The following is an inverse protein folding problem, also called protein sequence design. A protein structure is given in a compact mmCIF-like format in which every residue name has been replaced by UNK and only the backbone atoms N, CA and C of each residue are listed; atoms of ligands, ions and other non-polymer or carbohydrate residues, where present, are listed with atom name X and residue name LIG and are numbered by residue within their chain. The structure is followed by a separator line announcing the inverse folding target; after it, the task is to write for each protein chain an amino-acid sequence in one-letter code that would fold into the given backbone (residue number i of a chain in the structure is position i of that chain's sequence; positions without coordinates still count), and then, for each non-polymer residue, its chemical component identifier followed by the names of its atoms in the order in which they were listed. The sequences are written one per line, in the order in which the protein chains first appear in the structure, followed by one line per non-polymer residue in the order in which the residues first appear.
data_IF_456336996978
#
_entry.id   IF_456336996978
#
_cell.length_a   1.000
_cell.length_b   1.000
_cell.length_c   1.000
_cell.angle_alpha   90.00
_cell.angle_beta   90.00
_cell.angle_gamma   90.00
#
_symmetry.space_group_name_H-M   'P 1'
#
loop_
_entity.id
_entity.type
_entity.pdbx_description
1 polymer ?
#
# COMPACT_ATOMS: atom_id res chain seq x y z
N UNK A 1 36.43 -35.46 25.01
CA UNK A 1 35.76 -33.94 24.60
C UNK A 1 36.22 -33.16 23.71
N UNK A 2 36.16 -33.21 22.61
CA UNK A 2 36.65 -32.09 21.40
C UNK A 2 35.75 -30.78 21.57
N UNK A 3 36.12 -29.74 22.63
CA UNK A 3 35.64 -28.77 23.00
C UNK A 3 35.43 -27.50 22.04
N UNK A 4 34.87 -26.96 21.01
CA UNK A 4 35.58 -25.98 20.57
C UNK A 4 36.24 -24.74 20.86
N UNK A 5 37.28 -24.62 20.47
CA UNK A 5 37.98 -23.29 20.68
C UNK A 5 37.49 -22.06 20.88
N UNK A 6 37.93 -21.14 21.71
CA UNK A 6 37.57 -19.62 21.26
C UNK A 6 37.73 -18.87 20.39
N UNK A 7 38.33 -19.18 19.47
CA UNK A 7 38.50 -18.91 17.87
C UNK A 7 37.43 -19.23 17.16
N UNK A 8 37.24 -20.69 17.19
CA UNK A 8 35.80 -21.09 16.48
C UNK A 8 34.25 -20.62 16.86
N UNK A 9 34.64 -20.41 18.00
CA UNK A 9 33.04 -19.86 18.47
C UNK A 9 32.62 -18.70 17.70
N UNK A 10 34.61 -17.76 17.83
CA UNK A 10 34.91 -16.29 17.43
C UNK A 10 33.95 -16.18 15.62
N UNK A 11 34.46 -17.52 15.06
CA UNK A 11 34.50 -17.56 13.45
C UNK A 11 32.82 -18.25 13.26
N UNK A 12 31.99 -18.82 14.03
CA UNK A 12 30.75 -19.37 13.92
C UNK A 12 29.57 -18.27 14.35
N UNK A 13 30.32 -17.52 15.14
CA UNK A 13 29.32 -15.98 15.34
C UNK A 13 29.16 -15.00 14.15
N UNK A 14 30.89 -14.93 13.76
CA UNK A 14 30.78 -14.14 12.27
C UNK A 14 29.81 -14.76 11.91
N UNK A 15 30.13 -15.92 11.01
CA UNK A 15 29.65 -16.58 9.68
C UNK A 15 27.78 -16.03 9.92
N UNK A 16 27.39 -16.80 11.38
CA UNK A 16 25.58 -16.39 11.81
C UNK A 16 25.22 -15.26 11.39
N UNK A 17 26.47 -14.36 12.04
CA UNK A 17 26.26 -12.59 12.10
C UNK A 17 25.90 -12.19 10.44
N UNK A 18 26.83 -12.41 9.63
CA UNK A 18 26.56 -12.69 8.18
C UNK A 18 25.40 -12.73 7.83
N UNK A 19 25.34 -14.06 7.78
CA UNK A 19 24.50 -14.42 7.33
C UNK A 19 22.91 -14.28 7.74
N UNK A 20 22.70 -13.52 8.95
CA UNK A 20 21.56 -12.80 9.65
C UNK A 20 21.75 -11.51 8.95
N UNK A 21 22.32 -11.00 8.30
CA UNK A 21 22.83 -9.41 8.20
C UNK A 21 21.84 -9.69 6.43
N UNK A 22 22.38 -10.60 5.61
CA UNK A 22 22.12 -11.04 4.51
C UNK A 22 21.11 -11.10 4.23
N UNK A 23 20.76 -12.53 4.54
CA UNK A 23 19.03 -13.17 4.64
C UNK A 23 17.99 -12.48 5.09
N UNK A 24 18.50 -11.67 6.53
CA UNK A 24 17.50 -10.66 7.03
C UNK A 24 17.25 -9.73 6.26
N UNK A 25 18.29 -8.93 5.53
CA UNK A 25 18.54 -7.75 4.80
C UNK A 25 17.72 -8.39 3.42
N UNK A 26 17.07 -9.50 2.75
CA UNK A 26 16.45 -9.94 1.82
C UNK A 26 15.33 -9.88 2.50
N UNK A 27 15.02 -10.65 3.08
CA UNK A 27 13.70 -10.96 3.48
C UNK A 27 13.04 -10.24 3.65
N UNK A 28 13.54 -8.82 4.63
CA UNK A 28 13.11 -7.67 4.75
C UNK A 28 12.24 -6.82 3.72
N UNK A 29 13.24 -6.60 2.59
CA UNK A 29 13.19 -6.23 1.07
C UNK A 29 12.03 -6.79 0.47
N UNK A 30 12.10 -7.93 0.45
CA UNK A 30 11.07 -8.73 -0.28
C UNK A 30 9.33 -8.57 0.38
N UNK A 31 9.79 -8.56 1.64
CA UNK A 31 8.57 -8.36 2.90
C UNK A 31 7.90 -7.02 2.26
N UNK A 32 8.60 -5.75 2.30
CA UNK A 32 8.49 -4.21 1.78
C UNK A 32 8.02 -4.22 0.52
N UNK A 33 8.46 -4.97 -0.24
CA UNK A 33 8.12 -4.72 -1.74
C UNK A 33 7.10 -5.56 -2.05
N UNK A 34 6.79 -6.43 -1.37
CA UNK A 34 5.35 -7.41 -1.36
C UNK A 34 3.82 -6.74 -0.81
N UNK A 35 4.45 -5.93 0.34
CA UNK A 35 3.52 -5.21 0.90
C UNK A 35 3.27 -3.66 0.18
N UNK A 36 4.31 -3.41 -0.51
CA UNK A 36 3.72 -1.86 -1.47
C UNK A 36 3.26 -2.48 -2.72
N UNK A 37 3.51 -3.46 -3.30
CA UNK A 37 2.37 -4.27 -4.40
C UNK A 37 0.99 -4.06 -4.09
N UNK A 38 0.77 -4.68 -3.17
CA UNK A 38 -1.07 -4.75 -2.32
C UNK A 38 -1.22 -3.23 -2.37
N UNK A 39 -0.53 -2.50 -1.98
CA UNK A 39 -1.21 -1.18 -1.26
C UNK A 39 -2.29 -0.69 -2.90
N UNK A 40 -3.44 0.14 -2.64
CA UNK A 40 -4.07 1.08 -3.77
C UNK A 40 -3.13 1.40 -4.35
N UNK A 41 -3.17 1.60 -5.52
CA UNK A 41 -2.42 2.63 -6.72
C UNK A 41 -3.79 3.54 -7.09
N UNK A 42 -4.91 2.99 -7.52
CA UNK A 42 -5.95 4.26 -7.90
C UNK A 42 -7.07 3.78 -7.29
N UNK A 43 -7.98 4.67 -6.53
CA UNK A 43 -9.05 4.43 -5.82
C UNK A 43 -10.24 5.36 -6.76
N UNK A 44 -11.37 4.83 -6.34
CA UNK A 44 -12.28 6.08 -6.79
C UNK A 44 -13.88 5.33 -5.10
N UNK A 45 -14.21 6.56 -5.28
CA UNK A 45 -15.69 6.20 -4.10
C UNK A 45 -16.83 6.48 -5.26
N UNK A 46 -17.74 5.35 -4.62
CA UNK A 46 -19.04 5.30 -5.74
C UNK A 46 -19.99 5.25 -4.21
N UNK A 47 -20.89 6.06 -3.97
CA UNK A 47 -22.48 6.28 -3.69
C UNK A 47 -23.60 5.40 -4.07
N UNK A 48 -24.41 4.61 -3.48
CA UNK A 48 -25.48 4.34 -4.22
C UNK A 48 -26.55 5.43 -4.12
N UNK A 49 -27.60 4.69 -4.77
CA UNK A 49 -29.04 5.84 -4.10
C UNK A 49 -29.54 5.65 -3.13
N UNK A 50 -28.99 4.51 -2.52
CA UNK A 50 -29.77 4.44 -0.88
C UNK A 50 -28.67 5.10 0.08
N UNK A 51 -27.92 5.66 -0.23
CA UNK A 51 -26.85 6.19 0.93
C UNK A 51 -25.34 5.13 0.82
N UNK A 52 -25.70 3.97 -0.07
CA UNK A 52 -24.76 3.17 0.54
C UNK A 52 -23.21 3.78 -0.17
N UNK A 53 -21.92 3.97 0.85
CA UNK A 53 -20.57 4.25 0.10
C UNK A 53 -20.10 2.94 0.03
N UNK A 54 -19.26 2.73 -1.45
CA UNK A 54 -18.16 1.75 -1.61
C UNK A 54 -16.99 2.42 -2.28
N UNK A 55 -15.68 2.14 -1.89
CA UNK A 55 -14.68 2.49 -2.21
C UNK A 55 -13.87 1.12 -3.33
N UNK A 56 -14.12 1.24 -4.68
CA UNK A 56 -13.39 0.68 -5.52
C UNK A 56 -11.74 0.93 -5.80
N UNK A 57 -10.87 0.24 -5.43
CA UNK A 57 -9.12 0.11 -6.20
C UNK A 57 -8.76 -0.67 -6.60
N UNK A 58 -7.51 -0.41 -6.98
CA UNK A 58 -6.92 -1.64 -7.64
C UNK A 58 -5.62 -1.30 -6.85
N UNK A 59 -4.52 -2.93 -6.86
CA UNK A 59 -3.59 -2.20 -6.44
C UNK A 59 -2.33 -1.72 -7.30
N UNK A 60 -0.93 -1.38 -6.95
CA UNK A 60 -0.12 -1.45 -7.47
C UNK A 60 0.64 -2.48 -7.94
N UNK A 61 0.41 -3.66 -8.14
CA UNK A 61 0.94 -4.81 -8.78
C UNK A 61 -0.55 -4.66 -10.41
N UNK A 62 -1.36 -4.61 -9.87
CA UNK A 62 -2.48 -4.40 -11.26
C UNK A 62 -2.48 -3.44 -12.16
N UNK A 63 -2.14 -2.26 -11.53
CA UNK A 63 -1.73 -1.15 -12.47
C UNK A 63 -0.62 -1.38 -12.98
N UNK A 64 0.55 -1.94 -12.85
CA UNK A 64 1.53 -2.39 -13.52
C UNK A 64 1.59 -3.12 -14.14
N UNK A 65 0.11 -4.22 -14.33
CA UNK A 65 0.09 -5.36 -15.52
C UNK A 65 -1.03 -4.90 -16.74
N UNK A 66 -1.39 -3.09 -16.31
CA UNK A 66 -1.72 -2.41 -17.17
C UNK A 66 -3.16 -2.11 -16.63
N UNK A 67 -4.35 -2.47 -16.04
CA UNK A 67 -5.22 -1.71 -14.97
C UNK A 67 -4.59 -0.38 -15.04
N UNK A 68 -5.24 0.71 -15.54
CA UNK A 68 -4.40 1.99 -15.50
C UNK A 68 -6.22 2.79 -15.25
N UNK A 69 -7.45 2.53 -15.48
CA UNK A 69 -8.90 3.04 -15.11
C UNK A 69 -9.28 2.10 -14.34
N UNK A 70 -9.84 2.43 -13.41
CA UNK A 70 -11.46 1.98 -12.73
C UNK A 70 -12.66 1.70 -13.42
N UNK A 71 -13.00 2.57 -14.50
CA UNK A 71 -14.34 2.19 -14.85
C UNK A 71 -14.93 0.78 -15.38
N UNK A 72 -13.96 0.11 -16.18
CA UNK A 72 -14.23 -1.20 -16.23
C UNK A 72 -14.21 -1.86 -15.03
N UNK A 73 -14.07 -1.65 -14.20
CA UNK A 73 -14.04 -2.44 -13.20
C UNK A 73 -15.00 -2.01 -12.49
N UNK A 74 -16.07 -0.72 -12.22
CA UNK A 74 -17.48 -0.23 -12.01
C UNK A 74 -18.59 -0.95 -13.01
N UNK A 75 -17.94 -0.88 -14.13
CA UNK A 75 -19.02 -1.64 -15.43
C UNK A 75 -19.17 -2.57 -14.87
N UNK A 76 -18.21 -3.53 -14.07
CA UNK A 76 -18.66 -5.01 -14.02
C UNK A 76 -19.02 -5.60 -12.75
N UNK A 77 -18.97 -4.59 -11.91
CA UNK A 77 -19.59 -4.91 -10.22
C UNK A 77 -20.61 -3.92 -10.27
N UNK A 78 -21.12 -2.90 -10.79
CA UNK A 78 -22.50 -1.92 -11.46
C UNK A 78 -22.67 -2.01 -12.34
N UNK A 79 -23.25 -2.90 -13.20
CA UNK A 79 -23.93 -3.24 -14.43
C UNK A 79 -25.15 -2.45 -14.68
N UNK A 80 -26.13 -1.98 -13.31
CA UNK A 80 -26.95 -1.05 -13.60
C UNK A 80 -26.30 0.16 -12.81
N UNK A 81 -26.21 1.09 -13.21
CA UNK A 81 -25.87 2.24 -12.61
C UNK A 81 -26.94 3.49 -12.52
N UNK A 82 -27.97 3.23 -12.57
CA UNK A 82 -29.28 3.93 -11.96
C UNK A 82 -28.66 4.45 -10.45
N UNK A 83 -28.82 5.66 -10.55
CA UNK A 83 -28.69 6.20 -8.91
C UNK A 83 -27.48 6.25 -8.42
N UNK A 84 -26.24 5.48 -9.11
CA UNK A 84 -24.91 5.75 -8.90
C UNK A 84 -24.27 7.02 -8.90
N UNK A 85 -23.54 7.53 -7.72
CA UNK A 85 -22.94 8.95 -8.03
C UNK A 85 -21.52 8.22 -7.80
N UNK A 86 -20.58 8.65 -8.27
CA UNK A 86 -18.56 8.10 -8.99
C UNK A 86 -18.22 9.52 -8.31
N UNK A 87 -16.81 9.33 -7.66
CA UNK A 87 -16.24 10.65 -7.47
C UNK A 87 -14.77 10.24 -8.55
N UNK A 88 -13.90 11.51 -8.75
CA UNK A 88 -13.04 11.33 -9.35
C UNK A 88 -12.15 10.12 -9.10
N UNK A 89 -11.42 9.80 -9.86
CA UNK A 89 -10.45 8.49 -9.38
C UNK A 89 -9.12 9.45 -8.99
N UNK A 90 -8.48 9.06 -7.71
CA UNK A 90 -7.81 9.68 -7.38
C UNK A 90 -6.24 8.48 -7.03
N UNK A 91 -5.13 8.84 -7.54
CA UNK A 91 -3.71 8.35 -7.50
C UNK A 91 -3.31 8.36 -6.23
N UNK A 92 -3.14 7.24 -5.44
CA UNK A 92 -2.38 7.18 -4.33
C UNK A 92 -1.59 7.22 -3.42
N UNK A 93 -0.73 7.03 -5.07
CA UNK A 93 0.80 7.49 -5.22
C UNK A 93 1.33 8.98 -4.41
N UNK A 94 0.11 9.84 -6.28
CA UNK A 94 0.77 11.18 -5.70
C UNK A 94 -0.26 11.35 -4.87
N UNK A 95 -1.18 11.50 -4.10
CA UNK A 95 -2.30 11.84 -2.86
C UNK A 95 -0.88 11.37 -1.75
N UNK A 96 -0.95 10.25 -1.22
CA UNK A 96 0.68 10.23 -0.39
C UNK A 96 1.85 10.77 -0.74
N UNK A 97 2.36 11.30 -1.55
CA UNK A 97 3.12 12.45 -1.84
C UNK A 97 2.82 13.72 -1.53
N UNK A 98 2.21 14.04 -1.87
CA UNK A 98 1.44 15.58 -1.33
C UNK A 98 1.14 15.75 -0.17
N UNK A 99 0.77 14.12 0.96
CA UNK A 99 0.58 14.60 2.19
C UNK A 99 2.20 14.56 2.39
N UNK A 100 3.26 14.34 2.07
CA UNK A 100 4.19 14.14 2.62
C UNK A 100 5.13 15.26 2.45
N UNK A 101 5.00 16.04 1.12
CA UNK A 101 5.31 17.50 0.50
C UNK A 101 4.47 18.75 1.49
N UNK A 102 3.39 18.39 2.59
CA UNK A 102 2.71 19.29 3.13
C UNK A 102 3.35 19.21 4.54
N UNK A 103 3.67 20.42 4.42
CA UNK A 103 4.74 20.78 5.58
C UNK A 103 3.27 21.55 6.66
N UNK A 104 2.48 22.41 6.13
CA UNK A 104 1.63 23.01 7.04
C UNK A 104 0.97 22.05 7.61
N UNK A 105 0.72 22.14 9.19
CA UNK A 105 0.42 21.39 10.20
C UNK A 105 -1.37 21.36 9.85
N UNK A 106 -1.83 22.51 9.71
CA UNK A 106 -3.68 22.72 9.64
C UNK A 106 -3.93 21.92 7.83
N UNK A 107 -3.17 22.17 6.85
CA UNK A 107 -3.46 21.76 5.39
C UNK A 107 -3.32 20.09 5.52
N UNK A 108 -2.37 19.65 6.24
CA UNK A 108 -2.19 18.25 6.40
C UNK A 108 -3.33 17.48 7.19
N UNK A 109 -4.18 18.33 8.14
CA UNK A 109 -5.06 17.34 9.14
C UNK A 109 -5.98 17.14 8.16
N UNK A 110 -6.52 18.60 7.26
CA UNK A 110 -7.24 18.38 6.61
C UNK A 110 -7.14 18.10 5.31
N UNK A 111 -6.18 17.33 4.98
CA UNK A 111 -5.81 16.19 3.91
C UNK A 111 -6.05 14.97 4.62
N UNK A 112 -6.03 14.48 5.51
CA UNK A 112 -6.33 13.41 6.64
C UNK A 112 -7.67 13.41 7.21
N UNK A 113 -8.25 14.33 7.03
CA UNK A 113 -10.16 14.10 7.48
C UNK A 113 -10.30 13.42 6.08
N UNK A 114 -9.97 13.56 4.96
CA UNK A 114 -10.94 13.27 3.66
C UNK A 114 -10.67 11.81 3.31
N UNK A 115 -11.97 11.57 2.55
CA UNK A 115 -11.94 10.19 2.59
C UNK A 115 -10.78 9.53 1.45
N UNK A 116 -9.85 10.14 0.96
CA UNK A 116 -8.51 10.14 0.09
C UNK A 116 -7.83 9.72 0.92
N UNK A 117 -7.74 10.37 2.02
CA UNK A 117 -6.67 9.18 3.22
C UNK A 117 -7.19 8.00 3.61
N UNK A 118 -8.12 7.84 3.85
CA UNK A 118 -8.82 6.57 4.46
C UNK A 118 -8.41 5.56 3.51
N UNK A 119 -8.85 5.95 2.27
CA UNK A 119 -8.81 4.55 1.40
C UNK A 119 -6.96 4.61 0.25
N UNK A 120 -6.31 5.47 0.38
CA UNK A 120 -5.09 5.41 0.09
C UNK A 120 -4.15 5.27 1.44
N UNK A 121 -4.44 4.70 2.46
CA UNK A 121 -4.12 4.29 3.74
C UNK A 121 -4.76 3.44 4.12
N UNK A 122 -4.81 2.17 3.99
CA UNK A 122 -5.92 1.23 4.75
C UNK A 122 -5.39 0.43 5.65
N UNK A 123 -3.70 0.22 6.18
CA UNK A 123 -2.71 -0.15 7.42
C UNK A 123 -3.13 0.86 8.35
N UNK A 124 -3.93 1.74 8.29
CA UNK A 124 -3.98 2.64 9.75
C UNK A 124 -5.56 2.45 10.29
N UNK A 125 -6.09 1.54 9.77
CA UNK A 125 -7.56 1.58 10.29
C UNK A 125 -7.96 0.06 11.04
#
# INVERSE_FOLDING_TARGET
MFGLTKAQLTVIGFVLFFLAVTFGGELYNNWLYDKEQHLPRLVMRLEQADGQEFIVSISQKDYKEGMTDLMPLVDQLYPDREGLLMSETVDCLEFRTRIKETMAVAAKEELKQRWEYEACYPERK
#
